data_IF_774168054321
#
_entry.id   IF_774168054321
#
_cell.length_a   1.000
_cell.length_b   1.000
_cell.length_c   1.000
_cell.angle_alpha   90.00
_cell.angle_beta   90.00
_cell.angle_gamma   90.00
#
_symmetry.space_group_name_H-M   'P 1'
#
loop_
_entity.id
_entity.type
_entity.pdbx_description
1 polymer ?
#
# COMPACT_ATOMS: atom_id res chain seq x y z
N UNK A 1 -18.66 -16.83 -11.63
CA UNK A 1 -18.07 -15.53 -10.66
C UNK A 1 -17.67 -15.83 -9.00
N UNK A 2 -16.71 -15.16 -9.01
CA UNK A 2 -16.56 -15.27 -7.72
C UNK A 2 -16.40 -14.28 -6.30
N UNK A 3 -17.51 -14.82 -5.44
CA UNK A 3 -18.61 -13.55 -4.69
C UNK A 3 -17.60 -13.64 -3.21
N UNK A 4 -16.54 -13.94 -2.98
CA UNK A 4 -15.69 -14.06 -2.25
C UNK A 4 -15.00 -12.84 -2.06
N UNK A 5 -14.46 -12.08 -2.93
CA UNK A 5 -13.77 -11.09 -3.34
C UNK A 5 -14.51 -9.42 -2.98
N UNK A 6 -15.73 -9.49 -3.54
CA UNK A 6 -16.54 -8.74 -2.85
C UNK A 6 -16.88 -8.44 -1.60
N UNK A 7 -17.75 -9.42 -1.57
CA UNK A 7 -18.11 -10.33 0.35
C UNK A 7 -16.83 -9.85 1.09
N UNK A 8 -15.53 -10.18 0.71
CA UNK A 8 -14.46 -9.81 1.95
C UNK A 8 -14.04 -7.82 1.93
N UNK A 9 -14.44 -7.32 0.89
CA UNK A 9 -14.09 -5.95 0.70
C UNK A 9 -15.38 -5.35 1.33
N UNK A 10 -16.81 -5.83 1.15
CA UNK A 10 -18.19 -5.26 1.80
C UNK A 10 -17.44 -5.51 3.50
N UNK A 11 -17.47 -6.65 3.89
CA UNK A 11 -17.13 -7.27 5.20
C UNK A 11 -16.03 -6.22 6.38
N UNK A 12 -14.95 -5.73 5.40
CA UNK A 12 -14.31 -4.81 6.10
C UNK A 12 -14.47 -3.63 5.71
N UNK A 13 -15.72 -3.44 5.29
CA UNK A 13 -16.07 -1.86 5.50
C UNK A 13 -16.53 -1.84 5.97
N UNK A 14 -17.96 -2.64 6.62
CA UNK A 14 -19.03 -3.12 7.67
C UNK A 14 -18.11 -3.09 8.73
N UNK A 15 -17.33 -3.96 8.95
CA UNK A 15 -16.34 -4.28 10.27
C UNK A 15 -16.01 -2.68 10.46
N UNK A 16 -15.18 -1.88 9.69
CA UNK A 16 -15.08 -0.46 9.98
C UNK A 16 -15.85 0.25 10.47
N UNK A 17 -17.28 0.19 9.81
CA UNK A 17 -18.19 1.24 10.29
C UNK A 17 -18.79 0.79 11.85
N UNK A 18 -18.75 -0.48 12.14
CA UNK A 18 -18.74 -1.01 13.31
C UNK A 18 -18.14 -0.74 14.24
N UNK A 19 -16.40 -0.77 14.13
CA UNK A 19 -15.31 -0.80 14.83
C UNK A 19 -15.61 -0.06 16.30
N UNK A 20 -15.85 1.58 16.14
CA UNK A 20 -16.28 2.67 17.42
C UNK A 20 -17.45 1.82 18.36
N UNK A 21 -18.38 1.08 17.81
CA UNK A 21 -19.78 0.13 18.76
C UNK A 21 -18.53 -0.82 19.34
N UNK A 22 -18.41 -1.77 18.39
CA UNK A 22 -17.38 -2.85 19.52
C UNK A 22 -16.23 -2.49 20.39
N UNK A 23 -15.46 -1.26 20.37
CA UNK A 23 -14.48 -0.91 21.29
C UNK A 23 -15.88 -0.02 22.75
N UNK A 24 -16.49 0.36 21.83
CA UNK A 24 -17.32 0.77 23.31
C UNK A 24 -17.71 -0.49 24.18
N UNK A 25 -18.64 -1.37 22.89
CA UNK A 25 -18.39 -2.62 23.87
C UNK A 25 -17.72 -3.32 24.76
N UNK A 26 -16.18 -3.70 24.10
CA UNK A 26 -15.79 -4.73 24.47
C UNK A 26 -14.28 -4.27 23.93
N UNK A 27 -13.63 -3.25 24.98
CA UNK A 27 -12.89 -2.56 25.54
C UNK A 27 -11.18 -2.80 25.33
N UNK A 28 -11.38 -3.84 26.24
CA UNK A 28 -10.20 -4.70 26.26
C UNK A 28 -9.57 -5.60 25.39
N UNK A 29 -10.74 -6.10 24.31
CA UNK A 29 -10.90 -7.36 23.30
C UNK A 29 -11.01 -6.88 22.28
N UNK A 30 -11.31 -5.62 21.88
CA UNK A 30 -11.76 -5.09 20.50
C UNK A 30 -10.56 -5.41 20.08
N UNK A 31 -9.55 -4.94 19.59
CA UNK A 31 -8.13 -5.39 18.73
C UNK A 31 -7.97 -6.76 18.64
N UNK A 32 -8.24 -7.87 19.24
CA UNK A 32 -8.75 -8.95 19.07
C UNK A 32 -9.45 -9.77 18.46
N UNK A 33 -11.06 -9.00 18.67
CA UNK A 33 -11.97 -9.31 17.67
C UNK A 33 -11.88 -9.12 16.17
N UNK A 34 -11.16 -7.78 16.40
CA UNK A 34 -11.52 -6.65 15.21
C UNK A 34 -10.76 -7.68 14.08
N UNK A 35 -9.58 -8.51 14.81
CA UNK A 35 -8.05 -9.07 13.82
C UNK A 35 -9.23 -10.22 13.62
N UNK A 36 -9.95 -11.05 14.20
CA UNK A 36 -10.72 -12.42 13.50
C UNK A 36 -10.81 -12.04 12.33
N UNK A 37 -11.49 -11.15 11.77
CA UNK A 37 -12.59 -11.43 10.39
C UNK A 37 -10.63 -10.87 8.93
N UNK A 38 -9.93 -9.98 9.29
CA UNK A 38 -9.15 -10.02 8.54
C UNK A 38 -8.27 -11.37 8.45
N UNK A 39 -7.72 -12.02 9.68
CA UNK A 39 -7.56 -13.83 9.50
C UNK A 39 -8.03 -14.60 9.18
N UNK A 40 -9.51 -14.68 9.18
CA UNK A 40 -10.22 -15.09 8.44
C UNK A 40 -10.25 -14.98 6.93
N UNK A 41 -10.37 -14.18 6.72
CA UNK A 41 -9.87 -14.06 4.88
C UNK A 41 -8.85 -14.10 4.73
N UNK A 42 -7.21 -13.70 5.61
CA UNK A 42 -6.01 -14.29 4.94
C UNK A 42 -6.26 -15.93 5.25
N UNK A 43 -6.53 -16.70 5.93
CA UNK A 43 -6.65 -18.11 5.70
C UNK A 43 -7.90 -18.46 4.59
N UNK A 44 -8.67 -17.91 4.15
CA UNK A 44 -9.49 -18.31 3.26
C UNK A 44 -9.35 -17.86 1.83
N UNK A 45 -8.39 -17.10 1.66
CA UNK A 45 -7.13 -16.48 0.67
C UNK A 45 -5.68 -17.70 0.33
N UNK A 46 -5.04 -18.01 1.47
CA UNK A 46 -4.18 -18.90 1.66
C UNK A 46 -4.73 -20.18 1.12
N UNK A 47 -6.00 -20.58 1.16
CA UNK A 47 -6.36 -21.97 0.71
C UNK A 47 -6.71 -22.21 -0.95
N UNK A 48 -6.31 -20.75 -1.31
CA UNK A 48 -6.74 -20.58 -3.24
C UNK A 48 -5.45 -20.86 -3.19
N UNK A 49 -4.32 -20.67 -2.56
CA UNK A 49 -2.70 -20.78 -3.45
C UNK A 49 -2.66 -21.94 -4.19
N UNK A 50 -2.92 -23.37 -4.16
CA UNK A 50 -3.05 -24.27 -4.32
C UNK A 50 -3.12 -24.19 -6.09
N UNK A 51 -4.60 -23.81 -6.15
CA UNK A 51 -5.55 -23.49 -7.21
C UNK A 51 -4.87 -22.12 -8.12
N UNK A 52 -4.35 -20.73 -7.54
CA UNK A 52 -3.36 -19.79 -7.82
C UNK A 52 -2.19 -20.44 -8.70
N UNK A 53 -1.48 -21.80 -8.03
CA UNK A 53 -0.12 -22.45 -8.49
C UNK A 53 -0.14 -22.81 -9.60
N UNK A 54 -1.68 -23.47 -9.66
CA UNK A 54 -1.72 -24.21 -11.04
C UNK A 54 -2.44 -23.19 -12.31
N UNK A 55 -2.48 -22.05 -11.84
CA UNK A 55 -2.63 -21.01 -12.79
C UNK A 55 -3.90 -20.97 -12.73
N UNK A 56 -5.05 -21.08 -12.29
CA UNK A 56 -6.13 -20.63 -11.90
C UNK A 56 -6.20 -19.09 -11.51
N UNK A 57 -7.34 -18.42 -12.27
CA UNK A 57 -7.43 -17.26 -11.78
C UNK A 57 -9.11 -16.88 -11.15
N UNK A 58 -9.27 -16.11 -9.80
CA UNK A 58 -10.60 -16.20 -9.75
C UNK A 58 -10.89 -14.68 -10.14
N UNK A 59 -11.93 -13.99 -10.51
CA UNK A 59 -12.41 -13.44 -11.27
C UNK A 59 -14.36 -12.88 -10.85
N UNK A 60 -14.33 -11.84 -10.55
CA UNK A 60 -15.94 -11.37 -10.21
C UNK A 60 -16.24 -9.97 -11.00
N UNK A 61 -17.01 -9.73 -11.76
CA UNK A 61 -17.57 -8.99 -13.02
C UNK A 61 -19.34 -8.55 -12.68
N UNK A 62 -19.19 -6.86 -11.94
CA UNK A 62 -20.52 -6.86 -11.92
C UNK A 62 -20.40 -4.82 -12.46
N UNK A 63 -21.77 -5.00 -13.68
CA UNK A 63 -22.13 -4.19 -14.54
C UNK A 63 -22.21 -2.44 -13.37
N UNK A 64 -21.51 -1.79 -13.40
CA UNK A 64 -21.62 -0.59 -12.28
C UNK A 64 -22.05 0.75 -13.01
N UNK A 65 -21.54 1.44 -14.07
CA UNK A 65 -22.36 1.82 -15.04
C UNK A 65 -21.47 1.73 -16.33
N UNK A 66 -22.56 1.22 -16.90
CA UNK A 66 -22.11 0.61 -18.52
C UNK A 66 -22.59 1.34 -19.31
N UNK A 67 -23.15 2.39 -19.31
CA UNK A 67 -22.92 3.63 -20.24
C UNK A 67 -21.69 4.71 -20.11
N UNK A 68 -20.86 4.15 -19.18
CA UNK A 68 -19.63 4.82 -19.32
C UNK A 68 -18.17 3.99 -19.26
N UNK A 69 -18.95 2.59 -19.87
CA UNK A 69 -17.72 1.08 -20.26
C UNK A 69 -17.53 1.02 -18.75
N UNK A 70 -18.01 1.35 -17.52
CA UNK A 70 -17.26 0.93 -16.11
C UNK A 70 -18.03 -0.62 -15.68
N UNK A 71 -17.09 -1.46 -15.03
CA UNK A 71 -17.48 -2.48 -14.57
C UNK A 71 -16.98 -2.70 -13.47
N UNK A 72 -17.66 -2.91 -12.44
CA UNK A 72 -17.10 -3.05 -10.94
C UNK A 72 -16.24 -4.48 -10.70
N UNK A 73 -14.95 -4.32 -11.98
CA UNK A 73 -14.12 -5.99 -11.89
C UNK A 73 -13.02 -6.32 -11.11
N UNK A 74 -13.44 -7.10 -9.97
CA UNK A 74 -12.10 -7.53 -9.11
C UNK A 74 -11.28 -8.74 -9.69
N UNK A 75 -10.28 -9.55 -9.76
CA UNK A 75 -9.37 -10.43 -10.16
C UNK A 75 -8.17 -10.64 -9.23
N UNK A 76 -8.11 -11.92 -8.63
CA UNK A 76 -7.09 -12.41 -7.79
C UNK A 76 -6.21 -13.37 -8.36
N UNK A 77 -5.04 -13.37 -9.08
CA UNK A 77 -3.61 -13.68 -9.78
C UNK A 77 -2.40 -14.20 -8.40
N UNK A 78 -1.49 -14.64 -8.40
CA UNK A 78 -0.47 -14.74 -7.44
C UNK A 78 -0.08 -12.78 -7.16
N UNK A 79 -0.10 -12.27 -7.85
CA UNK A 79 0.46 -10.58 -7.84
C UNK A 79 -0.83 -10.45 -6.66
N UNK A 80 -1.77 -10.44 -7.14
CA UNK A 80 -2.76 -10.28 -5.82
C UNK A 80 -3.04 -10.73 -4.50
N UNK A 81 -2.33 -12.23 -5.25
CA UNK A 81 -2.74 -12.75 -3.49
C UNK A 81 -1.56 -12.53 -2.85
N UNK A 82 -0.55 -12.32 -3.21
CA UNK A 82 0.73 -12.19 -2.28
C UNK A 82 0.37 -10.32 -1.29
N UNK A 83 0.19 -9.75 -2.10
CA UNK A 83 -0.15 -8.43 -1.67
C UNK A 83 -1.30 -8.72 -0.35
N UNK A 84 -2.76 -9.57 -1.21
CA UNK A 84 -3.92 -9.94 -0.40
C UNK A 84 -3.21 -10.19 1.32
N UNK A 85 -2.37 -11.03 1.14
CA UNK A 85 -1.87 -11.98 2.15
C UNK A 85 -1.15 -10.97 3.34
N UNK A 86 -0.51 -10.12 2.16
CA UNK A 86 0.47 -8.77 2.97
C UNK A 86 -0.53 -8.32 4.23
N UNK A 87 -1.56 -7.75 3.33
CA UNK A 87 -2.55 -6.53 3.91
C UNK A 87 -3.16 -7.33 4.64
N UNK A 88 -3.82 -8.73 4.77
CA UNK A 88 -4.64 -8.92 5.30
C UNK A 88 -4.03 -9.64 6.81
N UNK A 89 -2.84 -10.12 6.79
CA UNK A 89 -2.50 -10.95 7.69
C UNK A 89 -1.54 -10.15 8.73
N UNK A 90 -1.21 -8.83 8.49
CA UNK A 90 -0.39 -8.03 8.93
C UNK A 90 -1.18 -6.75 9.57
N UNK A 91 -2.41 -7.03 8.73
CA UNK A 91 -3.46 -6.22 9.24
C UNK A 91 -4.02 -6.97 10.55
N UNK A 92 -4.35 -8.17 10.31
CA UNK A 92 -4.34 -8.42 11.97
C UNK A 92 -3.79 -8.35 12.89
N UNK A 93 -2.34 -8.49 12.70
CA UNK A 93 -1.22 -8.51 13.60
C UNK A 93 -1.46 -6.94 14.16
N UNK A 94 -1.62 -5.79 13.27
CA UNK A 94 -1.37 -4.24 13.98
C UNK A 94 -2.86 -4.22 14.47
N UNK A 95 -4.03 -4.82 14.48
CA UNK A 95 -4.93 -4.98 15.19
C UNK A 95 -5.19 -4.96 16.56
N UNK A 96 -4.32 -6.37 16.44
CA UNK A 96 -4.22 -6.42 17.95
C UNK A 96 -3.20 -5.72 18.83
N UNK A 97 -1.80 -5.15 18.09
CA UNK A 97 -0.65 -4.81 18.54
C UNK A 97 -1.35 -3.05 18.92
N UNK A 98 -2.00 -2.96 18.11
CA UNK A 98 -2.96 -1.32 18.33
C UNK A 98 -3.95 -0.93 19.80
N UNK A 99 -4.59 -2.17 20.18
CA UNK A 99 -5.08 -2.31 21.09
C UNK A 99 -4.43 -2.04 22.19
N UNK A 100 -3.13 -2.54 22.51
CA UNK A 100 -1.96 -2.62 23.53
C UNK A 100 -1.14 -1.65 23.32
N UNK A 101 -0.95 -0.91 22.40
CA UNK A 101 -0.20 0.28 21.92
C UNK A 101 -1.13 1.59 22.48
N UNK A 102 -2.54 1.65 22.31
CA UNK A 102 -3.47 2.56 22.41
C UNK A 102 -4.16 2.12 23.51
N UNK A 103 -4.36 1.40 24.75
CA UNK A 103 -4.77 0.87 25.51
C UNK A 103 -5.08 2.70 26.59
N UNK A 104 -6.36 2.95 26.72
CA UNK A 104 -6.67 3.91 26.88
C UNK A 104 -7.41 5.32 26.85
N UNK A 105 -6.77 5.11 25.31
CA UNK A 105 -7.12 6.53 24.52
C UNK A 105 -8.16 6.41 23.89
N UNK A 106 -8.81 7.75 24.33
CA UNK A 106 -10.20 8.15 24.37
C UNK A 106 -10.71 7.75 22.55
N UNK A 107 -9.56 7.82 21.50
CA UNK A 107 -9.89 7.92 20.46
C UNK A 107 -9.70 6.39 19.61
N UNK A 108 -9.49 5.01 20.26
CA UNK A 108 -9.28 4.19 20.61
C UNK A 108 -10.14 3.63 18.88
N UNK A 109 -11.22 3.75 19.14
CA UNK A 109 -12.47 3.10 18.63
C UNK A 109 -12.48 4.21 16.76
N UNK A 110 -12.17 5.22 17.10
CA UNK A 110 -12.11 5.93 15.15
C UNK A 110 -10.46 5.53 14.90
N UNK A 111 -9.47 4.91 15.41
CA UNK A 111 -8.23 4.47 15.29
C UNK A 111 -8.46 3.09 14.45
N UNK A 112 -9.60 2.09 14.84
CA UNK A 112 -9.79 0.91 14.31
C UNK A 112 -10.89 1.03 13.33
N UNK A 113 -11.65 2.18 13.53
CA UNK A 113 -12.57 2.83 12.00
C UNK A 113 -11.76 2.74 10.76
N UNK A 114 -10.46 3.95 11.02
CA UNK A 114 -9.99 3.96 10.03
C UNK A 114 -8.50 3.23 9.48
N UNK A 115 -8.03 2.23 10.48
CA UNK A 115 -7.12 1.45 10.05
C UNK A 115 -7.76 0.29 9.06
N UNK A 116 -8.70 -0.14 9.76
CA UNK A 116 -10.14 -0.95 8.76
C UNK A 116 -10.62 -0.60 7.39
N UNK A 117 -10.98 0.53 7.58
CA UNK A 117 -11.20 1.37 6.18
C UNK A 117 -10.03 1.18 5.08
N UNK A 118 -8.54 1.70 5.76
CA UNK A 118 -7.95 2.03 5.15
C UNK A 118 -7.16 0.05 4.46
N UNK A 119 -7.10 -0.89 5.36
CA UNK A 119 -7.36 -1.89 4.99
C UNK A 119 -8.51 -2.88 3.51
N UNK A 120 -9.72 -1.87 3.68
CA UNK A 120 -10.59 -2.45 2.93
C UNK A 120 -10.11 -1.80 1.43
N UNK A 121 -9.60 -0.57 1.43
CA UNK A 121 -9.29 0.04 0.36
C UNK A 121 -7.95 -0.21 -0.04
N UNK A 122 -6.92 -0.79 0.38
CA UNK A 122 -5.83 -1.53 -0.16
C UNK A 122 -6.25 -3.11 -0.70
N UNK A 123 -6.93 -3.77 0.11
CA UNK A 123 -7.22 -4.69 -0.51
C UNK A 123 -7.81 -4.72 -1.76
N UNK A 124 -8.97 -3.62 -1.84
CA UNK A 124 -9.43 -3.31 -3.01
C UNK A 124 -8.25 -3.13 -4.21
N UNK A 125 -7.11 -2.12 -4.21
CA UNK A 125 -6.56 -1.86 -5.23
C UNK A 125 -5.29 -2.86 -5.44
N UNK A 126 -5.68 -4.05 -4.65
CA UNK A 126 -4.52 -5.07 -5.40
C UNK A 126 -5.32 -6.07 -5.80
N UNK A 127 -7.04 -6.55 -5.46
CA UNK A 127 -7.66 -7.13 -6.70
C UNK A 127 -8.42 -6.58 -7.61
N UNK A 128 -8.03 -5.05 -8.02
CA UNK A 128 -8.99 -4.49 -9.02
C UNK A 128 -8.39 -4.80 -10.24
N UNK A 129 -9.03 -5.29 -10.95
CA UNK A 129 -9.19 -5.36 -12.42
C UNK A 129 -9.73 -4.52 -13.26
N UNK A 130 -10.47 -3.23 -13.28
CA UNK A 130 -11.03 -2.59 -13.75
C UNK A 130 -10.25 -1.59 -12.95
N UNK A 131 -9.12 -0.07 -14.60
CA UNK A 131 -8.27 0.67 -13.68
C UNK A 131 -9.16 1.48 -13.16
N UNK A 132 -10.63 2.09 -13.52
CA UNK A 132 -11.07 3.18 -12.56
C UNK A 132 -11.65 2.54 -11.63
N UNK A 133 -11.72 1.63 -11.38
CA UNK A 133 -12.28 1.15 -10.05
C UNK A 133 -10.70 0.87 -8.94
N UNK A 134 -9.56 0.34 -9.57
CA UNK A 134 -8.31 0.49 -8.96
C UNK A 134 -7.94 2.09 -8.34
N UNK A 135 -8.40 3.05 -9.45
CA UNK A 135 -8.14 4.44 -9.46
C UNK A 135 -9.26 5.05 -7.78
N UNK A 136 -10.26 4.70 -8.10
CA UNK A 136 -11.55 4.89 -6.72
C UNK A 136 -10.79 3.74 -5.28
N UNK A 137 -10.25 3.12 -5.24
CA UNK A 137 -9.94 2.39 -3.70
C UNK A 137 -8.78 3.16 -4.06
N UNK A 138 -7.96 3.25 -4.76
CA UNK A 138 -6.81 4.13 -4.67
C UNK A 138 -6.40 5.74 -3.95
N UNK A 139 -7.72 6.23 -4.81
CA UNK A 139 -8.20 7.27 -3.51
C UNK A 139 -8.49 7.17 -2.38
N UNK A 140 -9.28 6.49 -1.94
CA UNK A 140 -9.83 6.07 -0.61
C UNK A 140 -8.46 5.55 0.27
N UNK A 141 -6.92 4.75 -0.49
CA UNK A 141 -6.05 4.76 0.65
C UNK A 141 -5.39 6.30 0.75
N UNK A 142 -5.60 7.30 -0.24
CA UNK A 142 -5.31 8.48 0.16
C UNK A 142 -5.77 9.14 1.08
N UNK A 143 -7.08 8.90 0.94
CA UNK A 143 -8.14 9.48 2.33
C UNK A 143 -7.78 8.95 3.50
N UNK A 144 -8.08 7.62 3.62
CA UNK A 144 -7.92 6.94 4.79
C UNK A 144 -6.56 7.02 5.21
N UNK A 145 -5.48 7.29 4.57
CA UNK A 145 -3.97 7.63 5.49
C UNK A 145 -4.08 8.93 5.65
N UNK A 146 -4.43 10.09 5.03
CA UNK A 146 -4.73 11.29 5.72
C UNK A 146 -5.21 11.25 6.79
N UNK A 147 -6.27 10.70 7.00
CA UNK A 147 -7.15 10.35 8.19
C UNK A 147 -5.95 9.38 9.48
N UNK A 148 -5.48 8.77 8.99
CA UNK A 148 -4.72 7.84 9.96
C UNK A 148 -3.18 8.68 10.68
N UNK A 149 -2.48 9.30 9.72
CA UNK A 149 -1.59 10.05 9.58
C UNK A 149 -1.68 11.54 10.60
N UNK A 150 -2.68 12.17 10.46
CA UNK A 150 -3.16 13.18 11.16
C UNK A 150 -4.46 13.12 12.15
N UNK A 151 -4.02 11.87 12.93
CA UNK A 151 -4.74 11.21 13.86
C UNK A 151 -4.47 11.99 15.26
N UNK A 152 -3.67 12.32 15.74
CA UNK A 152 -3.55 13.44 16.27
C UNK A 152 -3.80 14.73 15.96
N UNK A 153 -4.49 15.28 15.26
CA UNK A 153 -4.92 15.90 14.87
C UNK A 153 -4.87 17.40 15.68
N UNK A 154 -5.16 17.43 17.11
CA UNK A 154 -4.61 18.86 17.79
C UNK A 154 -3.26 19.78 17.42
N UNK A 155 -2.26 18.50 17.56
CA UNK A 155 -1.43 18.49 17.33
C UNK A 155 -1.27 19.48 15.81
N UNK A 156 -0.67 20.56 15.13
CA UNK A 156 -0.02 21.19 14.41
C UNK A 156 0.71 20.77 13.21
N UNK A 157 1.77 19.65 13.88
CA UNK A 157 2.71 18.78 12.79
C UNK A 157 1.69 17.72 12.54
N UNK A 158 1.17 17.06 13.30
CA UNK A 158 0.30 16.15 12.71
C UNK A 158 -0.53 16.46 11.60
N UNK A 159 -1.24 17.52 11.68
CA UNK A 159 -2.19 18.03 10.85
C UNK A 159 -1.16 18.53 9.12
N UNK A 160 -0.21 19.09 9.67
CA UNK A 160 1.03 19.34 8.74
C UNK A 160 1.63 18.18 7.60
N UNK A 161 2.05 17.15 8.21
CA UNK A 161 2.07 15.86 7.54
C UNK A 161 1.16 15.15 7.00
N UNK A 162 -0.26 15.25 7.33
CA UNK A 162 -1.28 14.50 6.87
C UNK A 162 -1.57 15.37 5.62
N UNK A 163 -1.37 16.71 5.45
CA UNK A 163 -2.21 17.26 4.41
C UNK A 163 -0.73 17.21 2.93
N UNK A 164 0.33 17.24 3.56
CA UNK A 164 1.48 16.99 2.75
C UNK A 164 1.62 15.62 2.02
N UNK A 165 1.21 14.08 2.95
CA UNK A 165 1.03 13.13 2.55
C UNK A 165 -0.43 13.40 1.37
N UNK A 166 -1.07 13.89 1.70
CA UNK A 166 -2.51 14.26 1.06
C UNK A 166 -2.47 14.88 -0.47
N UNK A 167 -1.95 16.04 -0.25
CA UNK A 167 -1.28 16.48 -1.42
C UNK A 167 -0.50 15.78 -2.20
N UNK A 168 0.65 15.30 -1.79
CA UNK A 168 1.75 14.57 -2.97
C UNK A 168 0.80 12.88 -3.83
N UNK A 169 0.22 12.40 -2.90
CA UNK A 169 0.01 10.83 -3.43
C UNK A 169 -1.22 11.52 -3.61
N UNK A 170 -2.22 12.33 -3.66
CA UNK A 170 -3.31 12.71 -4.46
C UNK A 170 -3.65 13.44 -5.47
N UNK A 171 -2.31 14.06 -5.73
CA UNK A 171 -1.86 14.68 -6.95
C UNK A 171 -1.17 14.13 -7.89
N UNK A 172 -0.46 12.95 -7.44
CA UNK A 172 0.04 12.28 -8.33
C UNK A 172 -1.07 11.00 -8.62
N UNK A 173 -2.29 10.81 -7.54
CA UNK A 173 -3.25 9.82 -8.02
C UNK A 173 -4.15 10.50 -8.77
N UNK A 174 -4.19 11.51 -9.36
CA UNK A 174 -5.11 12.18 -9.44
C UNK A 174 -4.19 12.31 -11.76
N UNK A 175 -2.95 12.48 -11.80
CA UNK A 175 -1.68 12.20 -13.06
C UNK A 175 -2.02 11.04 -13.29
N UNK A 176 -2.36 9.72 -12.37
CA UNK A 176 -2.45 8.73 -12.38
C UNK A 176 -3.80 8.09 -13.09
N UNK A 177 -5.08 8.74 -12.76
CA UNK A 177 -5.92 8.78 -13.38
C UNK A 177 -6.16 8.91 -14.80
N UNK A 178 -5.47 10.17 -15.33
CA UNK A 178 -5.27 10.89 -16.48
C UNK A 178 -4.67 9.85 -17.11
N UNK A 179 -3.61 8.81 -16.75
CA UNK A 179 -3.24 8.01 -17.45
C UNK A 179 -4.07 7.31 -17.87
N UNK A 180 -4.48 6.39 -17.06
CA UNK A 180 -5.05 4.96 -17.13
C UNK A 180 -6.53 5.27 -18.06
N UNK A 181 -7.05 6.64 -18.00
CA UNK A 181 -8.05 7.28 -18.73
C UNK A 181 -7.51 6.82 -20.42
N UNK A 182 -5.89 7.89 -20.48
CA UNK A 182 -5.31 7.51 -21.60
C UNK A 182 -5.36 5.85 -22.45
N UNK A 183 -4.74 5.03 -21.11
CA UNK A 183 -4.74 3.84 -21.68
C UNK A 183 -5.61 3.26 -21.96
N UNK A 184 -7.04 3.29 -21.09
CA UNK A 184 -8.36 2.38 -21.51
C UNK A 184 -8.66 3.09 -22.91
N UNK A 185 -8.50 4.37 -23.11
CA UNK A 185 -8.87 4.94 -24.46
C UNK A 185 -8.26 4.20 -25.85
N UNK A 186 -7.10 4.06 -25.70
CA UNK A 186 -6.13 3.44 -26.90
C UNK A 186 -6.73 2.46 -26.67
N UNK A 187 -6.58 1.26 -25.65
CA UNK A 187 -7.10 -0.09 -25.84
C UNK A 187 -8.72 -0.40 -25.84
N UNK A 188 -9.86 0.18 -26.05
CA UNK A 188 -10.90 0.18 -25.73
C UNK A 188 -11.57 -0.10 -24.98
N UNK A 189 -11.02 -0.32 -23.62
CA UNK A 189 -11.79 -1.24 -22.18
C UNK A 189 -10.66 0.04 -21.07
N UNK A 190 -11.21 -0.62 -20.13
CA UNK A 190 -10.75 -0.23 -18.54
C UNK A 190 -10.53 -1.57 -18.15
N UNK A 191 -10.60 -2.79 -18.56
CA UNK A 191 -10.44 -3.79 -18.38
C UNK A 191 -8.60 -4.45 -17.70
N UNK A 192 -7.88 -3.96 -16.89
CA UNK A 192 -6.43 -4.39 -16.97
C UNK A 192 -5.65 -5.62 -17.48
N UNK A 193 -6.58 -7.24 -17.20
CA UNK A 193 -6.19 -8.11 -17.75
C UNK A 193 -6.27 -8.72 -19.44
N UNK A 194 -7.53 -7.18 -20.04
CA UNK A 194 -7.80 -7.25 -21.34
C UNK A 194 -6.37 -6.46 -22.23
N UNK A 195 -6.45 -5.24 -21.42
CA UNK A 195 -5.21 -4.36 -21.79
C UNK A 195 -3.80 -5.28 -21.57
N UNK A 196 -3.39 -5.60 -20.93
CA UNK A 196 -2.27 -6.14 -20.83
C UNK A 196 -2.29 -7.82 -22.08
N UNK A 197 -3.19 -7.97 -22.73
CA UNK A 197 -3.28 -8.79 -23.87
C UNK A 197 -2.90 -7.61 -25.43
N UNK A 198 -2.98 -6.43 -25.35
CA UNK A 198 -2.94 -5.77 -26.58
C UNK A 198 -1.41 -5.23 -27.57
N UNK A 199 -0.86 -6.03 -26.38
CA UNK A 199 0.89 -5.68 -27.06
C UNK A 199 1.15 -4.33 -27.44
N UNK A 200 1.56 -5.00 -29.27
CA UNK A 200 1.59 -3.54 -29.46
C UNK A 200 0.68 -2.22 -30.33
N UNK A 201 -0.51 -3.03 -29.89
CA UNK A 201 -1.56 -1.48 -30.43
C UNK A 201 -1.49 -0.52 -29.58
N UNK A 202 -1.55 -0.64 -27.95
CA UNK A 202 -0.63 0.18 -27.17
C UNK A 202 0.61 0.24 -27.57
N UNK A 203 1.59 0.11 -27.63
CA UNK A 203 2.59 0.53 -28.07
C UNK A 203 2.71 1.28 -28.75
N UNK A 204 2.33 1.28 -30.16
CA UNK A 204 2.06 2.20 -31.09
C UNK A 204 1.60 3.35 -31.37
N UNK A 205 0.69 3.15 -30.21
CA UNK A 205 -0.19 4.51 -30.41
C UNK A 205 0.86 6.05 -29.74
N UNK A 206 0.42 7.11 -30.09
CA UNK A 206 1.23 8.41 -29.71
C UNK A 206 1.20 9.00 -28.40
N UNK A 207 -0.17 8.31 -27.98
CA UNK A 207 -0.72 8.55 -26.14
C UNK A 207 0.18 7.20 -25.37
N UNK A 208 0.62 6.40 -25.86
CA UNK A 208 1.42 6.10 -24.94
C UNK A 208 2.39 6.15 -23.65
N UNK A 209 3.39 6.84 -24.43
CA UNK A 209 4.16 7.58 -23.62
C UNK A 209 3.81 8.46 -22.31
N UNK A 210 3.03 9.50 -22.65
CA UNK A 210 2.07 10.18 -22.32
C UNK A 210 1.65 9.24 -21.03
N UNK A 211 0.66 8.47 -21.40
CA UNK A 211 0.07 7.71 -20.31
C UNK A 211 1.11 7.06 -19.01
N UNK A 212 2.06 6.42 -19.78
CA UNK A 212 3.48 5.74 -18.87
C UNK A 212 3.52 6.47 -17.94
N UNK A 213 3.81 8.19 -19.00
CA UNK A 213 4.06 9.13 -17.59
C UNK A 213 3.68 9.40 -16.41
N UNK A 214 2.18 9.43 -16.52
CA UNK A 214 1.33 9.97 -15.76
C UNK A 214 0.91 8.95 -14.89
N UNK A 215 0.62 7.95 -15.45
CA UNK A 215 0.52 6.44 -14.74
C UNK A 215 2.06 6.32 -13.36
N UNK A 216 3.46 6.17 -13.80
CA UNK A 216 4.48 6.46 -13.32
C UNK A 216 4.40 7.53 -12.48
N UNK A 217 4.07 8.70 -12.42
CA UNK A 217 3.59 9.86 -11.75
C UNK A 217 3.07 9.32 -9.90
N UNK A 218 1.84 8.33 -10.35
CA UNK A 218 1.43 8.41 -9.40
C UNK A 218 1.93 7.22 -8.87
N UNK A 219 2.62 6.44 -9.48
CA UNK A 219 3.45 5.23 -9.17
C UNK A 219 4.62 5.87 -8.28
N UNK A 220 5.30 6.62 -8.33
CA UNK A 220 6.36 7.31 -8.08
C UNK A 220 6.06 8.21 -6.68
N UNK A 221 4.80 8.69 -6.68
CA UNK A 221 4.64 9.85 -5.40
C UNK A 221 4.12 8.92 -4.44
N UNK A 222 2.75 7.66 -4.51
CA UNK A 222 2.35 6.58 -3.74
C UNK A 222 3.75 5.81 -2.77
N UNK A 223 4.68 5.76 -3.49
CA UNK A 223 6.03 4.50 -3.15
C UNK A 223 6.82 6.00 -3.26
N UNK A 224 7.00 6.84 -2.29
CA UNK A 224 7.53 7.73 -1.86
C UNK A 224 8.81 7.77 -2.58
N UNK A 225 9.15 7.41 -4.43
CA UNK A 225 10.39 7.55 -4.78
C UNK A 225 11.27 8.55 -4.89
N UNK A 226 12.15 9.11 -5.39
CA UNK A 226 12.90 10.47 -5.86
C UNK A 226 12.13 11.08 -6.53
N UNK A 227 11.41 12.20 -7.12
CA UNK A 227 11.88 13.71 -5.81
C UNK A 227 10.73 13.34 -4.91
N UNK A 228 9.79 12.81 -4.95
CA UNK A 228 8.45 12.85 -3.73
C UNK A 228 8.30 12.21 -2.68
N UNK A 229 9.86 11.98 -2.08
CA UNK A 229 9.41 10.92 -1.08
C UNK A 229 9.93 11.49 0.81
N UNK A 230 9.71 12.59 0.23
CA UNK A 230 9.63 13.85 1.73
C UNK A 230 8.43 13.69 2.62
N UNK A 231 6.98 13.18 2.00
CA UNK A 231 6.18 13.04 3.23
C UNK A 231 6.03 12.22 4.04
N UNK A 232 7.17 10.52 3.44
CA UNK A 232 7.32 9.62 4.02
C UNK A 232 7.80 9.53 5.33
N UNK A 233 8.79 10.31 5.56
CA UNK A 233 9.24 10.74 6.93
C UNK A 233 8.83 11.65 8.05
N UNK A 234 7.65 12.50 7.46
CA UNK A 234 6.76 13.25 7.78
C UNK A 234 5.50 12.26 8.47
N UNK A 235 5.23 11.66 7.43
CA UNK A 235 4.33 11.02 8.27
C UNK A 235 4.31 9.72 9.41
N UNK A 236 5.68 9.79 9.99
CA UNK A 236 6.08 9.42 11.20
C UNK A 236 5.75 10.11 12.46
N UNK A 237 5.12 11.08 12.42
CA UNK A 237 4.15 12.17 12.89
C UNK A 237 2.70 10.22 13.57
N UNK A 238 2.42 9.87 12.68
CA UNK A 238 1.16 9.02 12.99
C UNK A 238 1.57 7.96 14.10
N UNK A 239 0.60 7.56 14.54
CA UNK A 239 0.70 6.60 16.10
C UNK A 239 1.69 4.77 15.68
N UNK A 240 2.28 4.42 16.31
CA UNK A 240 3.35 3.48 15.45
C UNK A 240 2.83 1.98 14.93
N UNK A 241 1.69 1.91 15.17
CA UNK A 241 1.07 0.65 14.45
C UNK A 241 0.50 1.49 13.27
N UNK A 242 0.03 2.15 13.15
CA UNK A 242 -0.49 2.98 11.58
C UNK A 242 0.84 2.58 10.69
N UNK A 243 2.37 3.35 11.11
CA UNK A 243 3.68 3.73 10.41
C UNK A 243 4.10 2.27 10.34
N UNK A 244 3.81 1.33 11.72
CA UNK A 244 3.91 -0.11 10.65
C UNK A 244 3.19 -0.99 9.93
N UNK A 245 2.06 -0.80 9.77
CA UNK A 245 1.09 -0.69 8.36
C UNK A 245 1.17 -0.63 6.74
N UNK A 246 1.28 1.51 7.07
CA UNK A 246 1.36 1.83 6.05
C UNK A 246 2.52 2.07 4.95
N UNK A 247 3.71 1.92 6.05
CA UNK A 247 4.99 2.49 5.13
C UNK A 247 5.81 0.62 5.21
N UNK A 248 5.67 -0.35 6.30
CA UNK A 248 5.99 -1.52 5.72
C UNK A 248 5.70 -2.51 5.16
N UNK A 249 3.85 -2.55 5.24
CA UNK A 249 3.40 -3.84 4.06
C UNK A 249 2.33 -2.88 3.08
N UNK A 250 2.23 -1.81 3.30
CA UNK A 250 0.61 -1.43 2.57
C UNK A 250 0.98 -0.62 1.70
N UNK A 251 0.96 0.69 2.02
CA UNK A 251 0.34 2.17 1.21
C UNK A 251 1.71 2.34 0.32
N UNK A 252 2.56 2.32 0.95
CA UNK A 252 3.78 2.54 0.06
C UNK A 252 4.26 1.56 -0.98
N UNK A 253 3.54 0.07 -0.93
CA UNK A 253 3.79 -0.95 -2.24
C UNK A 253 2.48 -0.64 -3.01
N UNK A 254 1.89 0.23 -2.47
CA UNK A 254 0.71 0.56 -3.97
C UNK A 254 1.27 0.92 -5.32
N UNK A 255 2.62 1.58 -5.21
CA UNK A 255 2.83 1.75 -6.58
C UNK A 255 4.27 0.93 -6.80
N UNK A 256 4.15 0.33 -6.11
CA UNK A 256 5.02 -1.02 -6.52
C UNK A 256 4.70 -1.90 -7.48
N UNK A 257 3.19 -2.09 -6.64
CA UNK A 257 2.43 -3.08 -6.71
C UNK A 257 1.83 -2.32 -8.59
N UNK A 258 1.30 -1.21 -8.67
CA UNK A 258 0.75 -0.53 -9.80
C UNK A 258 2.03 -1.14 -11.16
N UNK A 259 3.38 -0.69 -10.53
CA UNK A 259 4.29 -1.37 -11.56
C UNK A 259 4.63 -2.63 -11.92
N UNK A 260 4.22 -3.45 -11.13
CA UNK A 260 4.47 -5.03 -11.61
C UNK A 260 2.89 -5.63 -12.05
N UNK A 261 1.93 -5.05 -11.87
CA UNK A 261 0.57 -4.95 -12.32
C UNK A 261 0.19 -4.57 -14.03
N UNK A 262 1.15 -3.34 -14.11
CA UNK A 262 0.79 -2.92 -15.45
C UNK A 262 2.30 -3.32 -16.28
N UNK A 263 3.33 -3.96 -15.53
CA UNK A 263 4.58 -4.63 -16.58
C UNK A 263 4.24 -5.20 -17.93
N UNK A 264 3.17 -5.95 -17.90
CA UNK A 264 2.63 -6.67 -19.23
C UNK A 264 2.95 -5.73 -20.06
N UNK A 265 2.17 -4.27 -20.18
CA UNK A 265 1.90 -3.69 -20.75
C UNK A 265 3.33 -2.65 -21.23
N UNK A 266 3.86 -2.41 -20.09
CA UNK A 266 4.98 -1.14 -20.22
C UNK A 266 6.34 -1.86 -20.69
N UNK A 267 6.72 -2.65 -20.03
CA UNK A 267 8.44 -2.68 -19.86
C UNK A 267 8.67 -3.76 -21.06
N UNK A 268 9.89 -3.70 -21.22
CA UNK A 268 10.56 -3.90 -22.21
C UNK A 268 10.83 -3.04 -23.37
N UNK A 269 10.15 -1.93 -22.71
CA UNK A 269 10.58 -0.23 -24.18
C UNK A 269 11.80 -0.10 -23.11
N UNK A 270 12.45 1.03 -24.07
CA UNK A 270 13.48 1.86 -23.54
C UNK A 270 13.23 2.82 -22.11
N UNK A 271 12.05 3.52 -22.61
CA UNK A 271 11.71 4.55 -21.12
C UNK A 271 11.22 3.57 -20.18
N UNK A 272 10.92 2.39 -20.29
CA UNK A 272 10.74 1.52 -18.94
C UNK A 272 11.64 1.21 -17.87
N UNK A 273 12.85 1.15 -18.90
CA UNK A 273 14.29 0.37 -18.45
C UNK A 273 14.61 1.74 -17.57
N UNK A 274 14.98 2.77 -18.38
CA UNK A 274 15.43 4.07 -18.43
C UNK A 274 14.95 4.58 -17.25
N UNK A 275 13.83 4.82 -16.98
CA UNK A 275 12.83 6.13 -16.01
C UNK A 275 12.79 4.93 -15.00
N UNK A 276 11.90 3.72 -14.61
CA UNK A 276 11.85 3.02 -13.66
C UNK A 276 12.69 2.51 -13.28
N UNK A 277 14.16 2.19 -13.59
CA UNK A 277 15.04 1.76 -12.61
C UNK A 277 16.21 3.36 -12.38
N UNK A 278 16.02 4.42 -13.32
CA UNK A 278 16.67 5.47 -13.35
C UNK A 278 16.05 5.93 -11.28
N UNK A 279 14.76 6.26 -11.63
CA UNK A 279 13.99 6.51 -10.29
C UNK A 279 14.47 5.48 -9.09
N UNK A 280 13.86 4.39 -9.31
CA UNK A 280 14.58 3.54 -8.54
C UNK A 280 15.58 3.48 -7.65
N UNK A 281 17.14 3.34 -8.53
CA UNK A 281 18.11 3.88 -8.23
C UNK A 281 18.56 5.32 -7.32
N UNK A 282 17.85 6.27 -7.87
CA UNK A 282 18.21 7.44 -7.68
C UNK A 282 17.31 7.43 -5.92
N UNK A 283 16.10 6.38 -6.11
CA UNK A 283 15.59 6.14 -4.72
C UNK A 283 16.62 5.91 -3.17
N UNK A 284 17.11 4.72 -3.90
CA UNK A 284 17.70 3.66 -3.19
C UNK A 284 18.74 4.59 -3.05
N UNK A 285 19.35 5.47 -3.45
CA UNK A 285 20.75 6.36 -2.95
C UNK A 285 20.46 7.59 -2.12
N UNK A 286 19.38 8.33 -2.61
CA UNK A 286 18.82 9.53 -1.43
C UNK A 286 17.87 8.44 -0.09
N UNK A 287 17.74 7.36 -0.15
CA UNK A 287 17.17 6.95 0.78
C UNK A 287 18.02 6.15 2.02
N UNK A 288 19.05 5.41 1.37
CA UNK A 288 20.31 5.24 1.59
C UNK A 288 21.04 6.23 2.65
N UNK A 289 21.63 7.21 2.05
CA UNK A 289 22.37 8.46 2.26
C UNK A 289 21.49 9.22 3.69
N UNK A 290 19.90 9.70 3.32
CA UNK A 290 19.18 10.18 4.32
C UNK A 290 19.07 9.47 5.47
N UNK A 291 19.37 8.00 5.40
CA UNK A 291 18.85 7.31 7.07
C UNK A 291 20.34 7.70 7.69
N UNK A 292 21.63 7.65 7.18
CA UNK A 292 23.02 7.44 8.14
C UNK A 292 22.98 8.45 9.11
N UNK A 293 22.23 10.11 8.88
CA UNK A 293 22.35 11.01 9.61
C UNK A 293 21.06 10.99 10.42
N UNK A 294 19.89 10.14 10.56
CA UNK A 294 19.03 9.64 11.29
C UNK A 294 19.24 10.02 12.73
N UNK A 295 18.45 10.81 13.94
CA UNK A 295 18.81 10.19 15.27
C UNK A 295 17.80 9.53 15.55
N UNK A 296 16.12 9.87 14.88
CA UNK A 296 15.23 9.44 15.45
C UNK A 296 14.77 8.18 14.70
N UNK A 297 14.60 7.16 15.47
CA UNK A 297 14.32 5.57 15.36
C UNK A 297 13.42 5.50 14.17
N UNK A 298 12.39 6.28 14.02
CA UNK A 298 10.96 6.07 13.46
C UNK A 298 11.30 6.58 11.80
N UNK A 299 12.06 7.88 11.73
CA UNK A 299 12.70 8.64 10.93
C UNK A 299 13.69 7.71 10.33
N UNK A 300 14.67 7.45 11.03
CA UNK A 300 15.34 6.08 10.14
C UNK A 300 14.87 4.73 9.69
N UNK A 301 13.96 4.69 9.98
CA UNK A 301 13.33 2.97 9.63
C UNK A 301 12.25 3.79 8.42
N UNK A 302 11.61 5.12 8.16
CA UNK A 302 11.44 5.74 7.03
C UNK A 302 12.19 6.17 6.26
N UNK A 303 13.11 6.21 6.53
CA UNK A 303 14.15 6.50 4.81
C UNK A 303 14.72 5.35 4.94
N UNK A 304 15.16 3.95 5.44
CA UNK A 304 15.29 2.76 5.06
C UNK A 304 14.20 2.00 4.36
N UNK A 305 12.69 2.47 4.63
CA UNK A 305 12.03 2.25 4.08
C UNK A 305 12.13 2.43 2.51
N UNK A 306 12.16 3.98 2.14
CA UNK A 306 12.39 4.62 1.18
C UNK A 306 13.21 4.03 -0.10
N UNK A 307 14.57 3.67 0.49
CA UNK A 307 15.55 3.22 -0.05
C UNK A 307 15.40 1.34 -0.52
N UNK A 308 14.72 0.54 0.54
CA UNK A 308 14.02 -0.73 0.47
C UNK A 308 13.17 -1.02 -1.14
N UNK A 309 11.96 0.48 -0.90
CA UNK A 309 11.18 1.14 -2.34
C UNK A 309 11.87 1.15 -3.45
N UNK A 310 13.11 1.76 -3.56
CA UNK A 310 13.57 2.44 -4.49
C UNK A 310 14.51 0.94 -5.05
N UNK A 311 14.99 0.13 -4.68
CA UNK A 311 15.49 -0.69 -4.51
C UNK A 311 14.87 -2.00 -5.68
N UNK A 312 13.19 -2.39 -4.89
CA UNK A 312 12.06 -2.84 -5.93
C UNK A 312 11.78 -2.19 -7.29
N UNK A 313 11.33 -0.98 -7.03
CA UNK A 313 11.02 0.14 -7.89
C UNK A 313 12.62 -0.31 -9.67
N UNK A 314 13.79 -0.44 -8.75
CA UNK A 314 14.69 -0.68 -9.41
C UNK A 314 14.99 -2.00 -10.50
N UNK A 315 14.44 -2.72 -9.77
CA UNK A 315 14.78 -4.23 -10.18
C UNK A 315 13.34 -4.49 -10.88
N UNK A 316 12.15 -3.94 -10.89
CA UNK A 316 11.32 -4.20 -11.87
C UNK A 316 11.65 -3.48 -12.59
N UNK A 317 12.37 -1.99 -12.63
CA UNK A 317 12.72 -1.76 -13.90
C UNK A 317 13.64 -2.54 -14.97
N UNK A 318 14.53 -3.17 -14.33
CA UNK A 318 15.70 -4.16 -14.88
C UNK A 318 14.74 -4.96 -15.68
N UNK A 319 13.74 -5.42 -15.55
CA UNK A 319 12.75 -6.29 -16.40
C UNK A 319 13.21 -7.45 -16.78
N UNK A 320 14.46 -7.81 -16.15
CA UNK A 320 15.15 -9.39 -16.38
C UNK A 320 14.09 -10.24 -15.10
N UNK A 321 13.39 -11.62 -15.49
CA UNK A 321 12.92 -12.65 -14.59
C UNK A 321 13.50 -13.10 -13.67
N UNK A 322 14.59 -13.17 -13.65
CA UNK A 322 15.31 -13.16 -11.81
C UNK A 322 15.39 -11.57 -10.99
N UNK A 323 15.28 -10.57 -12.19
CA UNK A 323 15.02 -9.11 -10.89
C UNK A 323 13.70 -8.91 -10.20
N UNK A 324 12.70 -9.28 -11.43
CA UNK A 324 11.23 -9.62 -10.86
C UNK A 324 11.01 -10.20 -9.85
N UNK A 325 11.36 -11.66 -9.69
CA UNK A 325 11.57 -12.46 -8.80
C UNK A 325 12.21 -11.86 -7.34
N UNK A 326 13.13 -11.57 -7.55
CA UNK A 326 14.45 -11.04 -6.58
C UNK A 326 13.48 -9.41 -5.92
N UNK A 327 12.69 -8.71 -6.68
CA UNK A 327 12.03 -7.44 -6.48
C UNK A 327 10.53 -7.77 -5.68
N UNK A 328 9.95 -9.25 -6.24
CA UNK A 328 9.03 -9.64 -5.26
C UNK A 328 9.09 -10.18 -4.06
N UNK A 329 10.40 -11.16 -3.43
CA UNK A 329 11.22 -11.55 -2.56
C UNK A 329 11.32 -10.86 -1.17
N UNK A 330 12.07 -9.37 -2.17
CA UNK A 330 12.76 -8.61 -1.67
C UNK A 330 11.09 -7.85 -0.98
N UNK A 331 10.36 -7.63 -1.70
CA UNK A 331 8.93 -7.06 -1.45
C UNK A 331 8.32 -7.85 -0.12
N UNK A 332 8.20 -9.13 -0.13
CA UNK A 332 7.77 -9.86 1.15
C UNK A 332 8.83 -9.79 2.50
N UNK A 333 9.85 -10.16 2.12
CA UNK A 333 10.88 -9.78 3.24
C UNK A 333 10.58 -8.83 3.83
N UNK A 334 10.70 -7.20 2.88
CA UNK A 334 10.76 -6.23 3.31
C UNK A 334 9.15 -6.04 4.47
N UNK A 335 7.93 -6.40 4.00
CA UNK A 335 7.15 -6.20 4.63
C UNK A 335 7.12 -7.23 6.07
N UNK A 336 7.92 -8.19 6.01
CA UNK A 336 8.13 -9.20 6.91
C UNK A 336 8.81 -8.15 8.08
N UNK A 337 9.93 -7.64 7.89
CA UNK A 337 11.01 -7.53 8.94
C UNK A 337 10.60 -6.23 9.10
N UNK A 338 10.49 -4.89 8.03
CA UNK A 338 10.62 -3.41 8.57
C UNK A 338 8.84 -3.79 9.23
N UNK A 339 7.71 -4.12 9.15
CA UNK A 339 6.79 -4.38 10.19
C UNK A 339 6.94 -4.66 11.58
N UNK A 340 7.83 -5.86 11.78
CA UNK A 340 8.23 -5.92 12.93
C UNK A 340 9.64 -4.76 13.30
N UNK A 341 10.08 -4.23 12.90
CA UNK A 341 11.25 -3.28 13.52
C UNK A 341 10.14 -2.35 13.71
N UNK A 342 8.94 -1.64 13.28
CA UNK A 342 8.38 -0.47 13.93
C UNK A 342 7.53 -0.82 14.83
N UNK A 343 7.34 -2.29 14.82
CA UNK A 343 6.10 -2.32 16.04
C UNK A 343 7.17 -2.79 17.59
N UNK A 344 8.44 -2.77 16.89
CA UNK A 344 9.51 -2.57 18.22
C UNK A 344 10.17 -1.28 18.49
N UNK A 345 10.24 -0.56 17.52
CA UNK A 345 10.69 1.08 17.60
C UNK A 345 8.79 1.91 18.37
N UNK A 346 8.18 0.95 18.41
CA UNK A 346 6.84 2.08 18.95
C UNK A 346 7.15 0.68 20.81
N UNK A 347 7.42 -0.28 20.87
CA UNK A 347 7.58 -0.55 22.52
C UNK A 347 8.09 -0.26 23.04
N UNK A 348 9.64 0.66 22.28
CA UNK A 348 10.88 1.04 22.91
C UNK A 348 10.48 2.45 23.03
N UNK A 349 9.62 3.03 22.04
CA UNK A 349 8.97 4.58 22.51
C UNK A 349 8.15 4.35 23.76
N UNK A 350 7.11 3.59 24.38
CA UNK A 350 6.78 3.22 25.01
C UNK A 350 7.08 3.08 26.58
N UNK A 351 7.99 2.17 26.44
CA UNK A 351 8.71 1.99 27.69
C UNK A 351 9.41 2.88 27.91
N UNK A 352 10.83 3.53 27.01
CA UNK A 352 11.71 4.68 27.41
C UNK A 352 11.24 5.83 27.66
N UNK A 353 9.88 6.69 26.62
CA UNK A 353 9.44 7.64 25.84
C UNK A 353 10.46 8.45 25.28
N UNK A 354 11.58 7.75 24.74
CA UNK A 354 12.22 8.29 23.85
C UNK A 354 12.31 7.15 22.35
N UNK A 355 13.06 8.18 21.61
CA UNK A 355 13.15 8.08 20.25
C UNK A 355 14.36 8.29 19.72
N UNK A 356 15.16 8.63 20.76
CA UNK A 356 16.21 9.39 20.03
C UNK A 356 17.74 8.13 20.32
N UNK A 357 17.70 7.82 19.10
CA UNK A 357 19.18 6.52 19.36
C UNK A 357 20.28 6.75 20.10
N UNK A 358 20.64 8.53 20.14
CA UNK A 358 21.57 8.79 20.57
C UNK A 358 21.95 9.06 22.10
N UNK A 359 20.30 8.34 22.69
CA UNK A 359 20.37 8.65 24.44
C UNK A 359 19.44 7.01 24.83
N UNK A 360 19.08 6.79 23.84
CA UNK A 360 18.92 5.05 23.77
C UNK A 360 20.01 4.21 23.92
N UNK A 361 20.49 3.81 25.29
CA UNK A 361 21.11 2.11 25.55
C UNK A 361 20.47 1.50 26.86
N UNK A 362 21.53 0.56 26.56
CA UNK A 362 20.83 -0.76 27.42
C UNK A 362 20.10 -1.92 26.97
N UNK A 363 19.11 -1.55 26.28
CA UNK A 363 17.93 -2.17 26.14
C UNK A 363 17.95 -4.02 26.35
N UNK A 364 19.02 -3.79 25.78
CA UNK A 364 19.31 -5.54 25.86
C UNK A 364 19.04 -6.59 27.46
N UNK A 365 19.21 -5.26 28.35
CA UNK A 365 19.32 -5.85 29.66
C UNK A 365 17.99 -5.72 30.51
N UNK A 366 16.89 -4.20 29.98
CA UNK A 366 15.91 -4.27 30.37
C UNK A 366 14.84 -5.00 30.05
#
# INVERSE_FOLDING_TARGET
MDIVLPTAVLLLLILSALAPFIQQAQSQRAGWLMAILPAGLFLTLLGRLPAILAGQVFAYQLPWAERLGVTFSLYLDGLGLLFSLLILGIGALVLIYGGGYLHGHHQLGRFYAFILFFMAAMFGVVISDNALTLFVFWELTSISSFLLIGFDHEKEASRYAALQALLVTGGGGLAMLAGLVLLGQIGGSYEISQLNQLGDVLRNSPLFLPAFLLILAGALTKSAQYPFHFWLPGAMAAPTPVSAYLHSATMVKAGVYLLARLSPIFAGTAEWQMLVTGFGLATFLAGALLAIGQVDLKKLLAYTTVASLGTMVMLLGWGSDLAVKAAMLYLLAHALYKGALFLVAGAVDHETGSRDVSKLSGLRRS
#
